data_IF_327904518163
#
_entry.id   IF_327904518163
#
_cell.length_a   1.000
_cell.length_b   1.000
_cell.length_c   1.000
_cell.angle_alpha   90.00
_cell.angle_beta   90.00
_cell.angle_gamma   90.00
#
_symmetry.space_group_name_H-M   'P 1'
#
loop_
_entity.id
_entity.type
_entity.pdbx_description
1 polymer ?
#
# COMPACT_ATOMS: atom_id res chain seq x y z
N UNK A 1 -10.90 6.39 5.05
CA UNK A 1 -10.83 7.32 4.03
C UNK A 1 -11.61 8.04 3.84
N UNK A 2 -13.11 8.52 3.58
CA UNK A 2 -14.01 9.35 3.84
C UNK A 2 -13.65 10.07 5.18
N UNK A 3 -13.36 10.12 6.15
CA UNK A 3 -12.98 10.84 7.32
C UNK A 3 -11.58 11.65 6.98
N UNK A 4 -10.35 11.23 6.51
CA UNK A 4 -9.22 11.31 6.17
C UNK A 4 -9.44 12.68 4.76
N UNK A 5 -10.43 12.46 4.05
CA UNK A 5 -10.92 13.17 2.88
C UNK A 5 -11.72 14.31 3.55
N UNK A 6 -12.70 14.30 4.35
CA UNK A 6 -13.62 15.58 5.18
C UNK A 6 -12.90 16.07 6.10
N UNK A 7 -11.88 16.07 6.61
CA UNK A 7 -10.42 16.76 6.98
C UNK A 7 -11.58 17.13 8.56
N UNK A 8 -12.50 16.81 8.85
CA UNK A 8 -13.08 16.64 10.71
C UNK A 8 -11.77 16.67 11.40
N UNK A 9 -11.42 17.93 11.82
CA UNK A 9 -10.09 17.73 12.83
C UNK A 9 -10.44 16.64 14.07
N UNK A 10 -11.61 16.01 14.52
CA UNK A 10 -11.49 15.62 15.83
C UNK A 10 -11.65 14.30 15.37
N UNK A 11 -12.06 14.30 14.30
CA UNK A 11 -12.08 12.71 13.86
C UNK A 11 -11.11 12.17 12.26
N UNK A 12 -10.01 12.98 12.21
CA UNK A 12 -9.20 13.02 11.49
C UNK A 12 -8.29 11.80 12.24
N UNK A 13 -8.27 10.36 11.83
CA UNK A 13 -6.84 9.67 11.82
C UNK A 13 -5.65 9.64 10.91
N UNK A 14 -4.78 10.78 11.14
CA UNK A 14 -3.40 11.28 11.01
C UNK A 14 -2.61 9.80 9.99
N UNK A 15 -2.60 9.00 10.92
CA UNK A 15 -1.57 7.97 10.44
C UNK A 15 -1.78 6.98 9.35
N UNK A 16 -3.49 6.61 8.80
CA UNK A 16 -3.64 6.27 7.63
C UNK A 16 -3.42 7.45 6.22
N UNK A 17 -3.07 8.63 6.26
CA UNK A 17 -3.35 9.67 5.79
C UNK A 17 -1.65 9.37 5.34
N UNK A 18 -1.01 9.50 6.41
CA UNK A 18 0.87 9.16 6.31
C UNK A 18 1.43 8.48 5.85
N UNK A 19 0.40 7.08 5.75
CA UNK A 19 1.01 6.16 5.33
C UNK A 19 0.68 6.09 3.60
N UNK A 20 -0.39 6.58 3.43
CA UNK A 20 -1.34 6.73 1.98
C UNK A 20 -0.58 7.43 1.07
N UNK A 21 0.21 8.32 1.69
CA UNK A 21 1.17 9.56 1.36
C UNK A 21 2.75 9.30 1.25
N UNK A 22 3.11 7.90 2.14
CA UNK A 22 4.39 7.50 2.11
C UNK A 22 4.51 6.50 0.45
N UNK A 23 3.06 6.12 0.19
CA UNK A 23 3.09 4.82 -0.43
C UNK A 23 3.40 5.42 -1.95
N UNK A 24 2.41 6.72 -2.11
CA UNK A 24 2.24 7.43 -3.20
C UNK A 24 3.84 7.70 -3.38
N UNK A 25 4.90 8.37 -2.51
CA UNK A 25 6.09 8.58 -2.12
C UNK A 25 7.46 7.29 -2.90
N UNK A 26 7.04 6.07 -2.34
CA UNK A 26 7.83 4.96 -2.35
C UNK A 26 7.57 4.90 -4.04
N UNK A 27 5.79 4.87 -4.67
CA UNK A 27 5.38 4.47 -5.77
C UNK A 27 6.17 5.32 -6.84
N UNK A 28 6.23 6.59 -6.60
CA UNK A 28 7.05 7.28 -7.64
C UNK A 28 8.32 6.82 -7.92
N UNK A 29 9.13 6.40 -6.56
CA UNK A 29 10.16 5.98 -6.85
C UNK A 29 10.68 4.85 -7.37
N UNK A 30 9.71 3.61 -6.72
CA UNK A 30 9.95 2.29 -7.97
C UNK A 30 9.45 2.58 -9.40
N UNK A 31 9.05 3.79 -9.86
CA UNK A 31 7.92 3.94 -11.02
C UNK A 31 9.51 4.34 -12.07
N UNK A 32 10.99 4.93 -11.30
CA UNK A 32 12.08 5.11 -12.03
C UNK A 32 12.91 3.71 -12.01
N UNK A 33 12.65 2.42 -11.28
CA UNK A 33 13.52 1.59 -10.97
C UNK A 33 12.83 0.42 -11.61
N UNK A 34 13.03 0.20 -13.51
CA UNK A 34 13.12 -0.86 -13.94
C UNK A 34 13.06 -1.97 -13.64
N UNK A 35 14.47 -2.42 -13.19
CA UNK A 35 14.93 -3.39 -12.12
C UNK A 35 14.27 -3.91 -11.51
N UNK A 36 13.62 -3.24 -9.90
CA UNK A 36 12.69 -3.63 -9.08
C UNK A 36 11.12 -4.17 -9.87
N UNK A 37 10.70 -3.51 -10.47
CA UNK A 37 9.72 -3.81 -11.83
C UNK A 37 9.73 -4.67 -12.15
N UNK A 38 10.85 -5.28 -12.72
CA UNK A 38 10.88 -6.57 -13.18
C UNK A 38 11.10 -7.35 -12.18
N UNK A 39 11.95 -7.65 -11.29
CA UNK A 39 11.49 -7.95 -10.19
C UNK A 39 10.80 -8.51 -9.53
N UNK A 40 9.70 -7.79 -9.54
CA UNK A 40 8.36 -7.78 -9.17
C UNK A 40 7.67 -7.87 -9.88
N UNK A 41 7.61 -8.24 -10.94
CA UNK A 41 6.86 -8.50 -12.41
C UNK A 41 7.19 -10.07 -12.30
N UNK A 42 8.55 -10.24 -12.23
CA UNK A 42 8.83 -11.99 -12.10
C UNK A 42 8.45 -12.72 -10.67
N UNK A 43 8.16 -12.16 -9.81
CA UNK A 43 8.03 -12.92 -8.39
C UNK A 43 6.28 -13.14 -8.22
N UNK A 44 5.76 -11.94 -8.78
CA UNK A 44 4.04 -11.92 -8.46
C UNK A 44 3.24 -13.11 -8.56
N UNK A 45 3.74 -13.10 -9.90
CA UNK A 45 3.10 -14.70 -10.76
C UNK A 45 3.24 -15.96 -9.56
N UNK A 46 4.29 -16.27 -9.67
CA UNK A 46 4.48 -17.40 -8.16
C UNK A 46 4.12 -17.12 -7.34
N UNK A 47 4.26 -16.00 -6.72
CA UNK A 47 2.87 -15.74 -5.42
C UNK A 47 1.18 -15.51 -5.51
N UNK A 48 1.09 -14.92 -7.17
CA UNK A 48 -0.11 -15.94 -7.35
C UNK A 48 -0.39 -17.46 -7.57
N UNK A 49 0.43 -18.14 -7.81
CA UNK A 49 0.12 -19.53 -8.28
C UNK A 49 0.20 -20.29 -6.63
N UNK A 50 0.35 -19.49 -5.39
CA UNK A 50 0.80 -20.28 -3.94
C UNK A 50 -0.47 -19.87 -3.58
N UNK A 51 -1.29 -18.24 -4.07
CA UNK A 51 -2.77 -17.28 -3.33
C UNK A 51 -3.44 -18.81 -3.92
N UNK A 52 -3.54 -19.41 -5.26
CA UNK A 52 -4.28 -19.82 -6.20
C UNK A 52 -4.81 -21.45 -5.84
N UNK A 53 -3.67 -21.83 -5.13
CA UNK A 53 -3.22 -23.39 -3.98
C UNK A 53 -3.76 -23.56 -3.16
N UNK A 54 -3.17 -22.47 -1.92
CA UNK A 54 -3.52 -21.99 -0.73
C UNK A 54 -4.60 -21.08 0.12
N UNK A 55 -5.00 -20.16 -0.94
CA UNK A 55 -5.77 -18.89 -0.01
C UNK A 55 -4.86 -17.37 -0.43
N UNK A 56 -5.69 -16.72 -0.82
CA UNK A 56 -5.02 -15.20 -0.79
C UNK A 56 -4.35 -14.71 0.90
N UNK A 57 -4.99 -15.64 1.90
CA UNK A 57 -4.71 -15.09 3.23
C UNK A 57 -3.94 -16.02 3.85
N UNK A 58 -3.20 -17.28 3.16
CA UNK A 58 -2.38 -18.29 3.53
C UNK A 58 -0.74 -17.88 4.40
N UNK A 59 -0.59 -18.15 5.36
CA UNK A 59 1.08 -17.70 6.09
C UNK A 59 1.74 -17.65 5.02
N UNK A 60 1.89 -18.84 3.83
CA UNK A 60 2.95 -18.53 2.89
C UNK A 60 2.91 -17.68 1.67
N UNK A 61 1.36 -17.30 1.71
CA UNK A 61 1.48 -16.14 0.65
C UNK A 61 1.59 -14.83 1.35
N UNK A 62 1.15 -14.76 2.73
CA UNK A 62 1.61 -13.72 2.76
C UNK A 62 2.91 -13.36 3.33
N UNK A 63 3.94 -14.24 3.50
CA UNK A 63 5.42 -14.32 4.04
C UNK A 63 6.30 -13.70 2.26
N UNK A 64 5.50 -14.98 1.22
CA UNK A 64 6.22 -14.15 0.37
C UNK A 64 6.01 -12.88 -0.35
N UNK A 65 4.59 -12.55 -0.39
CA UNK A 65 4.46 -11.10 -0.33
C UNK A 65 5.50 -9.99 0.40
N UNK A 66 5.71 -10.39 2.14
CA UNK A 66 6.59 -9.12 2.49
C UNK A 66 7.77 -9.40 1.99
N UNK A 67 8.50 -10.70 1.87
CA UNK A 67 9.71 -10.55 1.31
C UNK A 67 9.59 -10.40 0.40
N UNK A 68 8.67 -10.31 -0.28
CA UNK A 68 8.74 -9.31 -1.96
C UNK A 68 9.30 -7.73 -2.01
N UNK A 69 8.43 -7.33 -1.06
CA UNK A 69 8.43 -6.30 -0.68
C UNK A 69 9.53 -5.76 0.37
N UNK A 70 10.13 -6.66 0.89
CA UNK A 70 11.30 -6.40 2.04
C UNK A 70 12.79 -6.32 0.63
N UNK A 71 12.67 -7.48 -0.06
CA UNK A 71 14.18 -7.30 -1.21
C UNK A 71 13.91 -6.58 -2.12
N UNK A 72 12.69 -5.47 -2.41
CA UNK A 72 12.39 -4.82 -3.42
C UNK A 72 12.18 -3.02 -2.45
N UNK A 73 11.16 -2.61 -2.34
CA UNK A 73 10.58 -1.50 -1.64
C UNK A 73 11.44 -1.19 -0.41
N UNK A 74 12.02 -1.69 0.26
CA UNK A 74 12.32 -1.30 1.63
C UNK A 74 14.37 -1.10 1.17
N UNK A 75 14.84 -1.30 0.35
CA UNK A 75 16.13 -1.14 -0.04
C UNK A 75 16.38 0.38 -0.84
N UNK A 76 14.51 0.79 -0.98
CA UNK A 76 15.01 2.30 -1.42
C UNK A 76 15.45 3.10 -0.04
N UNK A 77 15.50 4.44 -0.65
CA UNK A 77 16.07 5.71 0.57
C UNK A 77 14.91 5.68 1.08
N UNK A 78 13.91 6.22 1.13
CA UNK A 78 12.25 6.63 1.30
C UNK A 78 11.75 4.90 1.94
N UNK A 79 11.42 5.03 3.64
CA UNK A 79 11.21 3.82 4.42
C UNK A 79 9.62 4.46 4.69
N UNK A 80 8.38 3.42 4.74
CA UNK A 80 7.22 3.54 5.66
C UNK A 80 8.06 3.61 7.18
N UNK A 81 7.58 3.73 7.81
CA UNK A 81 8.18 4.14 9.48
C UNK A 81 6.83 3.45 10.06
N UNK A 82 6.96 2.11 10.33
CA UNK A 82 5.06 1.75 10.95
C UNK A 82 5.44 2.13 12.82
N UNK A 83 4.47 2.36 13.07
CA UNK A 83 4.54 2.91 14.67
C UNK A 83 2.95 1.96 15.46
N UNK A 84 3.66 1.46 16.31
CA UNK A 84 3.10 0.71 17.24
C UNK A 84 3.79 -0.15 18.14
N UNK A 85 3.54 -1.49 19.38
CA UNK A 85 3.84 -1.43 20.49
C UNK A 85 4.75 -2.83 19.59
N UNK A 86 6.31 -2.53 20.38
CA UNK A 86 7.54 -3.20 19.66
C UNK A 86 7.10 -4.57 20.15
N UNK A 87 5.94 -5.48 20.95
CA UNK A 87 5.88 -6.61 21.12
C UNK A 87 5.30 -7.12 19.78
N UNK A 88 4.58 -6.62 19.28
CA UNK A 88 3.75 -6.90 18.04
C UNK A 88 4.77 -6.64 16.80
N UNK A 89 5.40 -6.04 16.76
CA UNK A 89 6.20 -5.38 15.48
C UNK A 89 7.69 -6.35 15.35
N UNK A 90 7.91 -6.45 16.38
CA UNK A 90 8.95 -7.80 16.63
C UNK A 90 8.87 -9.27 16.21
N UNK A 91 7.43 -9.41 16.05
CA UNK A 91 6.97 -10.82 15.38
C UNK A 91 6.55 -10.90 14.03
N UNK A 92 7.68 -12.06 13.86
CA UNK A 92 7.97 -11.81 12.02
C UNK A 92 6.45 -12.04 11.08
N UNK A 93 5.46 -12.94 11.73
CA UNK A 93 4.85 -13.34 11.26
C UNK A 93 3.44 -11.70 10.98
N UNK A 94 3.38 -11.02 12.26
CA UNK A 94 3.50 -9.82 11.78
C UNK A 94 3.99 -8.13 10.74
N UNK A 95 5.29 -8.82 11.23
CA UNK A 95 5.78 -8.44 10.03
C UNK A 95 5.91 -8.63 8.56
N UNK A 96 5.68 -9.40 8.54
CA UNK A 96 5.11 -10.05 6.58
C UNK A 96 3.83 -9.48 6.44
N UNK A 97 2.50 -9.51 7.23
CA UNK A 97 1.62 -8.80 6.74
C UNK A 97 1.52 -7.53 6.75
N UNK A 98 2.49 -6.71 7.61
CA UNK A 98 2.81 -5.28 7.60
C UNK A 98 3.14 -5.10 6.14
N UNK A 99 4.28 -5.98 5.79
CA UNK A 99 4.93 -5.91 4.37
C UNK A 99 4.20 -6.17 3.10
N UNK A 100 3.06 -7.64 3.47
CA UNK A 100 2.58 -7.69 2.26
C UNK A 100 1.56 -6.30 1.92
N UNK A 101 0.99 -5.96 3.33
CA UNK A 101 -0.58 -5.02 3.27
C UNK A 101 0.33 -3.72 2.28
N UNK A 102 1.77 -3.15 2.83
CA UNK A 102 1.94 -1.99 1.75
C UNK A 102 2.85 -2.59 0.57
N UNK A 103 2.80 -3.58 0.18
CA UNK A 103 2.80 -4.18 -1.04
C UNK A 103 1.27 -3.78 -1.90
N UNK A 104 0.58 -4.29 -1.12
CA UNK A 104 -0.54 -3.97 -1.57
C UNK A 104 -1.18 -2.62 -1.73
N UNK A 105 -0.55 -2.08 -1.13
CA UNK A 105 -0.89 -0.44 -1.36
C UNK A 105 -0.47 0.41 -2.16
N UNK A 106 1.02 0.13 -2.38
CA UNK A 106 1.84 0.66 -3.51
C UNK A 106 1.41 0.20 -4.58
N UNK A 107 0.89 -1.12 -4.77
CA UNK A 107 0.52 -1.95 -6.45
C UNK A 107 -0.69 -0.97 -6.13
N UNK A 108 -1.86 -0.71 -5.43
CA UNK A 108 -2.96 0.40 -5.55
C UNK A 108 -2.79 2.21 -5.77
N UNK A 109 -1.61 2.02 -5.73
CA UNK A 109 -1.08 3.38 -5.70
C UNK A 109 -0.55 3.63 -7.11
N UNK A 110 0.18 2.56 -7.57
CA UNK A 110 0.48 2.75 -9.36
C UNK A 110 -0.81 2.87 -10.05
N UNK A 111 -1.55 1.72 -9.70
CA UNK A 111 -2.66 1.30 -10.68
C UNK A 111 -3.37 3.00 -10.55
N UNK A 112 -3.36 3.76 -9.76
CA UNK A 112 -4.45 4.99 -9.35
C UNK A 112 -3.48 5.70 -10.34
N UNK A 113 -2.11 5.51 -10.54
CA UNK A 113 -1.15 6.78 -11.20
C UNK A 113 -1.18 6.23 -12.94
N UNK A 114 -1.45 4.83 -12.93
CA UNK A 114 -1.98 4.45 -14.48
C UNK A 114 -2.90 4.80 -14.92
N UNK A 115 -3.79 5.13 -13.91
CA UNK A 115 -5.22 5.65 -14.77
C UNK A 115 -5.24 7.37 -14.79
N UNK A 116 -3.72 7.81 -15.06
CA UNK A 116 -3.57 9.23 -14.71
C UNK A 116 -4.01 10.28 -13.43
N UNK A 117 -4.08 9.58 -12.22
CA UNK A 117 -3.80 10.10 -11.15
C UNK A 117 -2.82 10.64 -10.50
N UNK A 118 -2.43 12.05 -9.86
CA UNK A 118 -1.88 13.05 -9.72
C UNK A 118 -2.05 13.24 -7.54
N UNK A 119 -0.78 13.63 -7.19
CA UNK A 119 -1.18 13.91 -5.87
C UNK A 119 -1.74 14.93 -5.65
N UNK A 120 -1.82 15.90 -6.25
CA UNK A 120 -2.65 17.06 -6.54
C UNK A 120 -4.05 16.53 -6.66
N UNK A 121 -4.37 15.67 -7.24
CA UNK A 121 -6.19 15.54 -7.41
C UNK A 121 -6.48 15.23 -6.11
N UNK A 122 -5.69 14.65 -5.48
CA UNK A 122 -6.14 14.53 -3.44
C UNK A 122 -6.66 15.55 -3.16
N UNK A 123 -5.58 16.90 -3.51
CA UNK A 123 -6.19 17.86 -2.85
C UNK A 123 -7.39 18.76 -3.49
N UNK A 124 -6.94 18.54 -4.68
CA UNK A 124 -8.06 19.76 -5.23
C UNK A 124 -9.50 18.79 -5.73
N UNK A 125 -9.30 18.00 -6.19
CA UNK A 125 -10.74 16.95 -6.31
C UNK A 125 -11.35 16.35 -5.64
N UNK A 126 -10.89 17.08 -4.35
CA UNK A 126 -11.54 16.17 -2.67
C UNK A 126 -12.91 15.81 -3.39
N UNK A 127 -13.48 17.35 -3.06
CA UNK A 127 -15.19 17.29 -3.15
C UNK A 127 -15.66 15.89 -4.03
N UNK A 128 -15.24 16.03 -5.31
CA UNK A 128 -15.17 14.85 -6.18
C UNK A 128 -15.16 13.89 -5.94
N UNK A 129 -13.84 13.73 -5.27
CA UNK A 129 -13.63 12.24 -4.99
C UNK A 129 -14.85 11.75 -3.64
N UNK A 130 -15.48 12.55 -2.74
CA UNK A 130 -16.48 12.46 -1.55
C UNK A 130 -17.40 11.83 -2.22
N UNK A 131 -17.65 12.94 -3.69
CA UNK A 131 -19.19 12.38 -4.57
C UNK A 131 -19.17 11.49 -4.74
N UNK A 132 -18.44 11.15 -5.53
CA UNK A 132 -18.44 9.43 -5.96
C UNK A 132 -17.93 8.65 -4.87
N UNK A 133 -17.65 8.73 -3.63
CA UNK A 133 -16.98 7.66 -2.73
C UNK A 133 -18.48 7.70 -1.76
N UNK A 134 -18.95 8.60 -1.23
CA UNK A 134 -20.34 8.69 -0.84
C UNK A 134 -21.39 7.20 -0.99
N UNK A 135 -21.88 7.64 -2.20
CA UNK A 135 -22.73 6.61 -3.31
C UNK A 135 -21.82 5.19 -2.59
N UNK A 136 -20.77 5.14 -2.78
CA UNK A 136 -20.09 3.60 -2.46
C UNK A 136 -20.21 2.99 -1.36
N UNK A 137 -20.11 3.98 -0.27
CA UNK A 137 -20.19 3.79 1.09
C UNK A 137 -21.73 3.33 2.13
N UNK A 138 -22.76 3.70 1.04
CA UNK A 138 -24.12 3.74 1.19
C UNK A 138 -24.65 2.45 0.44
N UNK A 139 -24.03 1.67 -0.53
CA UNK A 139 -24.38 0.88 -0.95
C UNK A 139 -23.95 -0.14 -0.59
#
# INVERSE_FOLDING_TARGET
LASALERDPGSLQREPLRYALSMLGLERQLAKRGDMLETIGNRLPQIQSQADHFGLVHENVIASSGALYQDTLSTLRQRIQVHGDMRHLQQTNNASKIRALLLAGIRAARLWRQLGGHRWQLVFSRRKLLRELYPMLRG
#
